data_IF_327564264000
#
_entry.id   IF_327564264000
#
_cell.length_a   1.000
_cell.length_b   1.000
_cell.length_c   1.000
_cell.angle_alpha   90.00
_cell.angle_beta   90.00
_cell.angle_gamma   90.00
#
_symmetry.space_group_name_H-M   'P 1'
#
loop_
_entity.id
_entity.type
_entity.pdbx_description
1 polymer ?
#
# COMPACT_ATOMS: atom_id res chain seq x y z
N UNK A 1 7.94 33.54 -26.73
CA UNK A 1 8.75 33.58 -25.27
C UNK A 1 7.80 32.68 -24.14
N UNK A 2 6.68 32.73 -24.24
CA UNK A 2 5.37 31.74 -23.26
C UNK A 2 6.25 30.57 -23.94
N UNK A 3 5.62 30.30 -25.14
CA UNK A 3 5.99 29.09 -25.97
C UNK A 3 7.38 28.45 -25.08
N UNK A 4 8.25 28.95 -25.11
CA UNK A 4 9.65 28.01 -24.77
C UNK A 4 9.56 28.13 -23.40
N UNK A 5 9.27 29.17 -22.12
CA UNK A 5 9.58 28.17 -20.97
C UNK A 5 8.58 27.33 -20.59
N UNK A 6 6.77 27.14 -21.06
CA UNK A 6 6.12 25.95 -21.06
C UNK A 6 7.36 24.66 -21.84
N UNK A 7 7.25 24.88 -23.29
CA UNK A 7 7.80 23.82 -23.54
C UNK A 7 8.95 23.14 -23.01
N UNK A 8 10.34 23.86 -22.27
CA UNK A 8 11.01 23.57 -21.30
C UNK A 8 10.55 22.74 -19.83
N UNK A 9 9.76 23.40 -19.73
CA UNK A 9 8.97 22.49 -18.68
C UNK A 9 8.44 20.90 -18.86
N UNK A 10 7.56 21.21 -20.10
CA UNK A 10 6.58 20.15 -20.61
C UNK A 10 7.82 19.14 -21.00
N UNK A 11 9.07 19.15 -21.70
CA UNK A 11 10.42 18.45 -22.01
C UNK A 11 11.09 18.05 -20.88
N UNK A 12 11.09 18.71 -19.56
CA UNK A 12 11.66 18.35 -18.65
C UNK A 12 10.83 17.44 -17.68
N UNK A 13 9.45 17.41 -18.04
CA UNK A 13 8.62 16.74 -17.40
C UNK A 13 8.93 15.00 -18.15
N UNK A 14 9.10 15.06 -19.23
CA UNK A 14 8.43 13.98 -20.50
C UNK A 14 10.24 13.35 -19.91
N UNK A 15 11.95 14.27 -19.48
CA UNK A 15 12.55 13.61 -19.24
C UNK A 15 12.91 13.21 -17.74
N UNK A 16 11.54 13.25 -16.12
CA UNK A 16 11.38 13.08 -15.55
C UNK A 16 10.84 11.18 -15.92
N UNK A 17 9.71 11.32 -16.75
CA UNK A 17 9.10 9.75 -17.43
C UNK A 17 10.47 8.89 -17.35
N UNK A 18 10.61 9.27 -18.72
CA UNK A 18 11.90 8.57 -19.34
C UNK A 18 12.80 8.15 -18.25
N UNK A 19 13.40 8.85 -17.51
CA UNK A 19 14.49 8.56 -16.34
C UNK A 19 13.83 7.82 -15.33
N UNK A 20 12.60 7.80 -14.89
CA UNK A 20 11.73 7.79 -13.74
C UNK A 20 12.27 6.49 -13.56
N UNK A 21 13.10 5.51 -13.64
CA UNK A 21 13.51 3.91 -12.93
C UNK A 21 14.67 4.24 -12.47
N UNK A 22 15.45 5.44 -13.14
CA UNK A 22 16.59 5.28 -12.25
C UNK A 22 16.42 6.59 -11.32
N UNK A 23 15.80 7.34 -11.40
CA UNK A 23 15.16 8.38 -10.22
C UNK A 23 14.65 8.02 -9.64
N UNK A 24 13.91 6.89 -9.20
CA UNK A 24 13.21 6.41 -8.66
C UNK A 24 14.07 5.47 -7.28
N UNK A 25 15.22 4.61 -8.30
CA UNK A 25 16.30 4.05 -7.28
C UNK A 25 17.21 4.77 -6.78
N UNK A 26 17.80 5.83 -7.15
CA UNK A 26 18.23 6.66 -6.67
C UNK A 26 17.64 7.52 -5.51
N UNK A 27 16.66 8.01 -6.02
CA UNK A 27 16.26 8.53 -4.39
C UNK A 27 15.71 7.61 -3.33
N UNK A 28 15.72 6.41 -3.52
CA UNK A 28 15.76 5.79 -2.87
C UNK A 28 16.44 4.72 -2.14
N UNK A 29 17.82 4.75 -2.71
CA UNK A 29 19.36 4.88 -2.02
C UNK A 29 19.52 5.67 -1.03
N UNK A 30 19.36 7.10 -1.72
CA UNK A 30 19.83 8.23 -0.92
C UNK A 30 19.09 8.36 0.76
N UNK A 31 17.69 7.38 0.43
CA UNK A 31 17.08 7.06 1.91
C UNK A 31 17.72 6.24 2.70
N UNK A 32 17.77 4.94 1.68
CA UNK A 32 18.08 3.60 2.21
C UNK A 32 19.45 3.50 3.03
N UNK A 33 20.55 4.52 3.00
CA UNK A 33 22.12 4.41 2.60
C UNK A 33 22.09 5.67 3.78
N UNK A 34 21.10 5.99 4.08
CA UNK A 34 21.13 7.18 5.27
C UNK A 34 22.11 8.92 4.99
N UNK A 35 22.10 9.12 3.42
CA UNK A 35 23.00 10.35 2.88
C UNK A 35 21.61 10.94 3.06
N UNK A 36 20.26 11.03 2.92
CA UNK A 36 19.08 12.17 3.63
C UNK A 36 18.93 12.47 5.07
N UNK A 37 19.20 11.67 5.38
CA UNK A 37 19.46 11.62 6.83
C UNK A 37 20.55 12.69 7.26
N UNK A 38 21.90 12.32 7.29
CA UNK A 38 22.65 12.84 6.90
C UNK A 38 22.68 14.74 6.81
N UNK A 39 21.97 14.62 5.60
CA UNK A 39 21.57 16.29 5.24
C UNK A 39 20.96 16.69 5.89
N UNK A 40 19.84 16.16 6.50
CA UNK A 40 18.53 16.86 7.27
C UNK A 40 19.30 16.95 8.70
N UNK A 41 19.95 16.65 9.42
CA UNK A 41 20.54 16.54 10.45
C UNK A 41 21.48 17.62 10.37
N UNK A 42 22.00 18.07 9.30
CA UNK A 42 23.34 19.40 9.48
C UNK A 42 22.48 20.66 8.56
N UNK A 43 21.56 21.34 8.96
CA UNK A 43 21.10 22.12 7.97
C UNK A 43 21.93 23.40 7.44
N UNK A 44 22.85 23.22 7.75
CA UNK A 44 24.15 24.14 7.21
C UNK A 44 24.77 23.66 5.85
N UNK A 45 24.32 22.70 5.81
CA UNK A 45 25.06 21.56 4.47
C UNK A 45 26.16 20.74 4.89
N UNK A 46 26.54 20.05 3.61
CA UNK A 46 27.65 18.91 3.92
C UNK A 46 28.34 18.93 2.91
N UNK A 47 29.99 18.98 2.92
CA UNK A 47 30.57 19.04 1.67
C UNK A 47 30.66 17.54 1.40
N UNK A 48 31.09 16.98 0.14
CA UNK A 48 31.48 15.60 -0.33
C UNK A 48 32.26 15.13 0.53
N UNK A 49 32.98 15.78 0.80
CA UNK A 49 34.01 14.89 2.09
C UNK A 49 33.88 14.85 3.66
N UNK A 50 32.78 15.55 3.84
CA UNK A 50 32.37 15.53 4.89
C UNK A 50 30.76 14.03 5.03
N UNK A 51 30.47 14.00 4.16
CA UNK A 51 29.47 13.06 3.61
C UNK A 51 30.20 11.99 3.84
N UNK A 52 31.50 11.97 2.59
CA UNK A 52 32.07 10.56 3.01
C UNK A 52 32.77 9.83 4.25
N UNK A 53 32.62 11.00 5.40
CA UNK A 53 32.82 10.19 6.48
C UNK A 53 32.47 9.97 7.86
N UNK A 54 30.72 10.42 7.19
CA UNK A 54 29.76 10.29 7.92
C UNK A 54 29.04 8.56 7.63
N UNK A 55 29.17 8.61 6.02
CA UNK A 55 28.30 7.66 5.98
C UNK A 55 28.99 6.33 5.30
N UNK A 56 30.38 6.13 5.49
CA UNK A 56 31.59 5.66 5.00
C UNK A 56 31.59 5.26 3.68
N UNK A 57 31.03 5.67 2.59
CA UNK A 57 30.52 5.56 1.06
C UNK A 57 31.72 6.38 0.59
N UNK A 58 32.43 4.78 -0.70
CA UNK A 58 33.29 5.70 -1.24
C UNK A 58 32.97 7.22 -1.90
N UNK A 59 33.65 7.88 -2.77
CA UNK A 59 33.94 8.87 -2.95
C UNK A 59 32.60 8.97 -4.68
N UNK A 60 33.31 8.10 -5.48
CA UNK A 60 32.59 7.68 -6.51
C UNK A 60 30.89 7.78 -5.85
N UNK A 61 30.70 6.84 -5.49
CA UNK A 61 29.24 6.39 -5.04
C UNK A 61 28.52 7.33 -4.95
N UNK A 62 29.22 8.16 -4.01
CA UNK A 62 28.32 9.82 -3.14
C UNK A 62 28.44 10.60 -4.21
N UNK A 63 29.64 10.75 -5.18
CA UNK A 63 29.25 11.58 -6.02
C UNK A 63 28.39 11.53 -7.15
N UNK A 64 28.31 10.44 -7.75
CA UNK A 64 27.08 9.62 -8.70
C UNK A 64 25.75 9.82 -7.71
N UNK A 65 25.19 9.24 -6.79
CA UNK A 65 24.29 9.54 -5.97
C UNK A 65 23.70 10.62 -5.78
N UNK A 66 24.56 12.08 -5.48
CA UNK A 66 24.46 13.65 -5.51
C UNK A 66 24.00 14.30 -6.40
N UNK A 67 25.06 14.42 -7.81
CA UNK A 67 24.42 14.80 -8.99
C UNK A 67 23.42 14.37 -9.78
N UNK A 68 22.97 12.90 -9.42
CA UNK A 68 21.89 12.43 -9.58
C UNK A 68 20.64 12.70 -9.35
N UNK A 69 20.82 12.82 -7.70
CA UNK A 69 19.77 13.37 -6.67
C UNK A 69 19.94 15.48 -7.28
N UNK A 70 20.59 16.12 -7.20
CA UNK A 70 20.79 17.41 -7.96
C UNK A 70 19.62 17.41 -9.21
N UNK A 71 19.85 16.64 -10.19
CA UNK A 71 18.93 17.06 -10.86
C UNK A 71 17.45 16.09 -10.80
N UNK A 72 17.54 15.35 -10.24
CA UNK A 72 16.35 14.79 -9.36
C UNK A 72 15.37 15.77 -8.73
N UNK A 73 16.45 17.04 -8.19
CA UNK A 73 15.87 17.89 -7.41
C UNK A 73 15.47 17.35 -5.88
N UNK A 74 16.01 16.25 -5.51
CA UNK A 74 15.88 15.51 -3.97
C UNK A 74 16.91 16.86 -3.21
N UNK A 75 18.24 16.75 -3.86
CA UNK A 75 19.24 17.23 -2.72
C UNK A 75 19.71 18.96 -3.94
N UNK A 76 20.25 19.79 -2.97
CA UNK A 76 20.39 21.15 -3.43
C UNK A 76 22.16 21.26 -3.20
N UNK A 77 22.76 22.31 -3.88
CA UNK A 77 23.88 22.88 -3.47
C UNK A 77 24.27 24.31 -3.62
N UNK A 78 25.31 24.30 -2.41
CA UNK A 78 25.59 26.11 -3.00
C UNK A 78 26.95 25.95 -3.32
N UNK A 79 26.77 26.58 -4.49
CA UNK A 79 28.07 26.49 -5.53
C UNK A 79 28.97 27.37 -4.98
N UNK A 80 28.62 28.11 -3.72
CA UNK A 80 29.93 29.11 -3.40
C UNK A 80 30.59 28.27 -2.28
N UNK A 81 29.83 27.35 -2.14
CA UNK A 81 30.74 26.95 -0.45
C UNK A 81 30.68 25.06 -0.85
N UNK A 82 30.54 24.53 -2.07
CA UNK A 82 30.24 23.23 -2.00
C UNK A 82 29.95 22.32 -1.03
N UNK A 83 28.76 23.07 -0.61
CA UNK A 83 27.57 22.41 0.30
C UNK A 83 26.40 21.44 0.06
N UNK A 84 26.27 20.50 0.53
CA UNK A 84 25.00 20.26 -0.02
C UNK A 84 23.86 20.05 0.92
N UNK A 85 22.54 20.18 0.60
CA UNK A 85 21.44 20.29 1.55
C UNK A 85 20.01 19.63 0.80
N UNK A 86 19.80 18.95 2.02
CA UNK A 86 18.22 18.35 1.56
C UNK A 86 17.15 19.49 1.42
N UNK A 87 16.75 18.87 0.02
CA UNK A 87 15.70 20.38 -0.52
C UNK A 87 13.85 19.79 0.06
N UNK A 88 12.83 19.87 -0.11
CA UNK A 88 11.75 19.95 -0.01
C UNK A 88 11.49 18.46 -0.22
N UNK A 89 11.61 18.08 -1.72
CA UNK A 89 11.11 16.82 -2.03
C UNK A 89 12.18 15.58 -1.46
N UNK A 90 13.19 16.24 -0.76
CA UNK A 90 14.34 15.18 -0.65
C UNK A 90 13.76 14.75 0.90
N UNK A 91 13.05 15.82 1.82
CA UNK A 91 12.91 16.22 3.05
C UNK A 91 11.92 14.85 3.01
N UNK A 92 10.61 15.02 1.99
CA UNK A 92 9.23 14.35 2.11
C UNK A 92 10.01 12.88 1.91
N UNK A 93 10.42 12.96 0.56
CA UNK A 93 11.07 11.51 0.72
C UNK A 93 11.50 10.35 1.97
N UNK A 94 12.10 11.01 2.81
CA UNK A 94 12.80 11.11 3.87
C UNK A 94 11.97 10.58 5.39
N UNK A 95 10.93 11.72 5.32
CA UNK A 95 10.14 11.87 6.80
C UNK A 95 8.32 11.68 6.34
N UNK A 96 7.60 11.57 4.95
CA UNK A 96 6.45 11.63 5.07
C UNK A 96 6.20 10.12 4.44
N UNK A 97 5.64 9.34 5.39
CA UNK A 97 5.44 8.18 5.72
C UNK A 97 4.32 7.31 5.19
N UNK A 98 3.27 8.49 4.29
CA UNK A 98 2.90 7.54 3.07
C UNK A 98 4.02 7.72 1.57
N UNK A 99 4.83 8.13 0.71
CA UNK A 99 5.93 8.32 0.21
C UNK A 99 6.66 7.27 0.88
N UNK A 100 6.67 7.24 2.20
CA UNK A 100 7.92 5.90 2.89
C UNK A 100 7.52 4.77 2.68
N UNK A 101 6.32 4.18 2.43
CA UNK A 101 5.53 2.78 2.56
C UNK A 101 5.07 2.98 0.70
N UNK A 102 5.06 3.95 0.10
CA UNK A 102 4.94 3.52 -1.44
C UNK A 102 6.01 3.46 -1.88
N UNK A 103 7.39 3.97 -1.76
CA UNK A 103 8.60 3.64 -2.30
C UNK A 103 9.14 2.12 -2.13
N UNK A 104 9.04 1.59 -0.54
CA UNK A 104 9.32 0.14 -0.33
C UNK A 104 8.62 -0.85 -1.09
N UNK A 105 6.64 -0.69 -0.76
CA UNK A 105 5.99 -1.15 -1.84
C UNK A 105 6.26 -1.11 -3.21
N UNK A 106 7.01 0.10 -3.92
CA UNK A 106 7.12 -0.12 -5.18
C UNK A 106 8.32 -1.08 -5.40
N UNK A 107 9.33 -0.67 -4.79
CA UNK A 107 10.51 -1.23 -5.07
C UNK A 107 10.30 -3.00 -4.74
N UNK A 108 9.45 -3.15 -3.81
CA UNK A 108 9.53 -4.85 -2.87
C UNK A 108 8.48 -5.80 -3.84
N UNK A 109 7.17 -4.94 -4.37
CA UNK A 109 6.87 -5.50 -4.57
C UNK A 109 6.29 -5.56 -5.97
N UNK A 110 6.79 -4.02 -6.46
CA UNK A 110 6.06 -4.21 -8.07
C UNK A 110 7.20 -3.55 -8.92
N UNK A 111 8.17 -3.59 -8.97
CA UNK A 111 9.29 -3.31 -10.09
C UNK A 111 9.77 -4.41 -10.74
N UNK A 112 9.74 -5.13 -10.10
CA UNK A 112 9.91 -6.59 -11.02
C UNK A 112 8.87 -6.59 -12.29
N UNK A 113 7.60 -6.62 -11.26
CA UNK A 113 6.84 -7.04 -11.98
C UNK A 113 6.01 -5.80 -13.10
N UNK A 114 6.41 -4.62 -13.21
CA UNK A 114 6.09 -4.00 -14.22
C UNK A 114 6.60 -4.01 -15.36
N UNK A 115 7.70 -5.04 -15.40
CA UNK A 115 8.31 -5.17 -16.67
C UNK A 115 7.37 -6.27 -17.64
N UNK A 116 6.38 -6.51 -16.88
CA UNK A 116 5.13 -7.26 -17.93
C UNK A 116 3.74 -6.68 -17.71
N UNK A 117 3.62 -5.17 -17.89
CA UNK A 117 2.43 -4.48 -17.67
C UNK A 117 2.11 -4.63 -19.31
N UNK A 118 2.57 -4.86 -19.99
CA UNK A 118 2.03 -4.92 -21.35
C UNK A 118 1.77 -6.58 -21.32
N UNK A 119 1.96 -7.58 -21.76
CA UNK A 119 1.49 -8.81 -21.23
C UNK A 119 0.06 -9.33 -20.46
N UNK A 120 0.18 -8.16 -19.05
CA UNK A 120 -0.80 -8.03 -18.06
C UNK A 120 -2.34 -7.46 -18.72
N UNK A 121 -1.46 -6.37 -19.40
CA UNK A 121 -2.95 -5.65 -20.58
C UNK A 121 -3.45 -6.99 -21.63
N UNK A 122 -2.70 -7.16 -21.99
CA UNK A 122 -2.96 -7.69 -23.71
C UNK A 122 -3.68 -9.50 -22.96
N UNK A 123 -3.37 -9.98 -21.96
CA UNK A 123 -3.93 -11.04 -21.27
C UNK A 123 -5.14 -11.09 -20.46
N UNK A 124 -5.09 -9.63 -19.89
CA UNK A 124 -6.59 -9.33 -18.56
C UNK A 124 -5.78 -10.79 -17.58
N UNK A 125 -4.12 -10.71 -17.03
CA UNK A 125 -3.91 -11.15 -15.82
C UNK A 125 -2.59 -10.71 -15.49
N UNK A 126 -2.66 -11.11 -14.02
CA UNK A 126 -1.88 -10.38 -13.50
C UNK A 126 -0.25 -10.97 -13.83
N UNK A 127 0.52 -10.39 -15.04
CA UNK A 127 1.15 -11.28 -15.40
C UNK A 127 2.86 -10.76 -14.85
N UNK A 128 2.73 -9.80 -14.26
CA UNK A 128 3.63 -9.48 -12.86
C UNK A 128 4.28 -10.08 -11.84
N UNK A 129 2.97 -11.23 -11.90
CA UNK A 129 3.17 -11.74 -10.06
C UNK A 129 4.17 -12.84 -10.20
N UNK A 130 4.40 -13.74 -11.45
CA UNK A 130 5.65 -14.59 -11.28
C UNK A 130 6.62 -14.17 -11.06
N UNK A 131 6.74 -12.98 -10.89
CA UNK A 131 8.19 -12.45 -10.48
C UNK A 131 8.17 -13.06 -8.89
N UNK A 132 7.45 -12.95 -7.86
CA UNK A 132 6.95 -13.44 -6.82
C UNK A 132 6.82 -14.41 -6.15
N UNK A 133 6.40 -15.61 -7.24
CA UNK A 133 5.28 -16.68 -6.90
C UNK A 133 4.72 -17.13 -7.98
N UNK A 134 4.40 -18.89 -7.89
CA UNK A 134 3.12 -19.43 -8.94
C UNK A 134 1.80 -18.91 -7.91
N UNK A 135 1.24 -18.15 -8.57
CA UNK A 135 -0.37 -18.41 -7.61
C UNK A 135 -1.22 -17.21 -8.96
N UNK A 136 -2.18 -17.69 -8.82
CA UNK A 136 -3.40 -17.01 -9.63
C UNK A 136 -3.92 -15.94 -8.98
N UNK A 137 -3.66 -15.31 -8.13
CA UNK A 137 -3.22 -13.58 -7.46
C UNK A 137 -3.03 -13.73 -6.26
N UNK A 138 -2.13 -12.44 -5.95
CA UNK A 138 -1.33 -12.29 -4.98
C UNK A 138 -2.18 -12.70 -3.49
N UNK A 139 -2.71 -12.76 -3.42
CA UNK A 139 -4.00 -13.17 -2.45
C UNK A 139 -3.40 -14.46 -2.15
N UNK A 140 -3.70 -15.01 -2.64
CA UNK A 140 -2.77 -16.96 -2.28
C UNK A 140 -1.73 -16.78 -1.73
N UNK A 141 -0.66 -15.68 -2.30
CA UNK A 141 0.78 -16.17 -1.71
C UNK A 141 0.95 -14.90 -0.95
N UNK A 142 0.39 -14.49 -0.45
CA UNK A 142 0.54 -12.75 0.89
C UNK A 142 1.04 -13.88 2.44
N UNK A 143 0.79 -15.26 2.38
CA UNK A 143 1.52 -16.07 3.63
C UNK A 143 2.65 -16.77 3.34
N UNK A 144 3.39 -16.46 2.21
CA UNK A 144 4.03 -17.43 1.27
C UNK A 144 5.52 -16.24 0.89
N UNK A 145 4.94 -15.14 0.59
CA UNK A 145 6.15 -13.88 0.02
C UNK A 145 7.53 -14.07 1.24
N UNK A 146 8.60 -13.50 0.12
CA UNK A 146 9.75 -13.52 1.27
C UNK A 146 9.48 -12.09 2.20
N UNK A 147 10.22 -12.52 3.53
CA UNK A 147 9.68 -11.61 4.63
C UNK A 147 9.77 -9.96 4.46
N UNK A 148 10.42 -10.08 3.39
CA UNK A 148 11.06 -8.12 2.85
C UNK A 148 9.70 -7.82 2.27
N UNK A 149 9.31 -8.63 1.12
CA UNK A 149 8.25 -8.11 -0.15
C UNK A 149 7.01 -8.34 1.26
N UNK A 150 6.38 -9.38 2.02
CA UNK A 150 5.44 -9.49 2.82
C UNK A 150 5.58 -7.98 3.67
N UNK A 151 6.59 -7.70 4.36
CA UNK A 151 6.91 -6.24 5.34
C UNK A 151 6.04 -5.35 4.59
N UNK A 152 6.89 -5.10 3.05
CA UNK A 152 6.35 -3.94 2.90
C UNK A 152 5.13 -3.73 1.77
N UNK A 153 4.61 -5.28 1.62
CA UNK A 153 3.12 -5.38 1.06
C UNK A 153 1.82 -4.87 2.36
N UNK A 154 1.92 -5.02 3.61
CA UNK A 154 1.52 -4.99 4.36
C UNK A 154 1.67 -3.57 5.19
N UNK A 155 3.00 -3.42 5.06
CA UNK A 155 3.03 -1.80 5.47
C UNK A 155 2.25 -0.87 4.29
N UNK A 156 2.04 -1.17 3.64
CA UNK A 156 1.60 -0.23 2.28
C UNK A 156 -0.34 -0.77 2.84
N UNK A 157 -0.61 -1.60 2.49
CA UNK A 157 -2.27 -2.03 2.89
C UNK A 157 -2.65 -1.71 4.34
N UNK A 158 -2.04 -1.97 5.54
CA UNK A 158 -2.04 -1.42 6.79
C UNK A 158 -2.00 0.46 6.32
N UNK A 159 -0.85 1.14 5.74
CA UNK A 159 -1.18 2.56 6.05
C UNK A 159 -2.42 3.24 5.64
N UNK A 160 -3.08 2.90 4.29
CA UNK A 160 -4.08 3.10 3.47
C UNK A 160 -5.24 2.46 4.41
N UNK A 161 -5.45 1.40 4.88
CA UNK A 161 -6.80 1.08 5.88
C UNK A 161 -6.64 1.54 7.22
N UNK A 162 -5.69 1.91 8.09
CA UNK A 162 -6.07 1.96 9.63
C UNK A 162 -6.24 3.29 9.80
N UNK A 163 -6.46 4.50 8.23
CA UNK A 163 -6.71 5.24 8.90
C UNK A 163 -8.04 5.96 9.09
N UNK A 164 -8.79 5.00 8.17
CA UNK A 164 -10.25 5.28 8.43
C UNK A 164 -10.99 4.16 9.26
N UNK A 165 -10.53 3.81 10.55
CA UNK A 165 -10.97 2.95 11.51
C UNK A 165 -11.49 3.49 12.13
N UNK A 166 -11.36 4.48 12.26
CA UNK A 166 -11.94 5.77 13.58
C UNK A 166 -13.34 5.80 13.40
N UNK A 167 -13.46 6.31 12.36
CA UNK A 167 -14.38 6.69 11.18
C UNK A 167 -15.29 5.94 10.97
N UNK A 168 -14.60 4.36 10.38
CA UNK A 168 -15.79 3.20 10.10
C UNK A 168 -16.22 3.12 11.58
N UNK A 169 -15.62 2.64 12.55
CA UNK A 169 -16.25 2.32 13.92
C UNK A 169 -17.54 3.05 13.94
N UNK A 170 -17.31 4.15 14.49
CA UNK A 170 -18.59 5.52 14.88
C UNK A 170 -19.17 4.92 13.74
N UNK A 171 -19.37 4.56 12.14
CA UNK A 171 -20.41 4.33 11.72
C UNK A 171 -21.15 2.91 11.95
N UNK A 172 -20.17 1.99 11.79
CA UNK A 172 -20.67 0.79 12.21
C UNK A 172 -21.56 0.39 13.45
N UNK A 173 -20.80 0.83 14.58
CA UNK A 173 -21.07 0.56 15.86
C UNK A 173 -22.23 1.82 16.43
N UNK A 174 -22.48 2.58 15.46
CA UNK A 174 -23.80 3.44 15.60
C UNK A 174 -25.33 2.71 15.62
N UNK A 175 -25.32 1.46 15.32
CA UNK A 175 -26.35 -0.13 15.70
C UNK A 175 -26.02 -0.59 15.95
N UNK A 176 -24.83 -0.30 17.04
CA UNK A 176 -24.43 -1.73 18.08
C UNK A 176 -24.50 -3.46 17.78
N UNK A 177 -23.93 -3.40 16.47
CA UNK A 177 -23.74 -4.89 16.07
C UNK A 177 -23.02 -5.91 17.00
N UNK A 178 -23.58 -6.94 17.57
CA UNK A 178 -23.36 -7.89 18.42
C UNK A 178 -22.69 -8.96 17.20
N UNK A 179 -22.80 -9.40 16.37
CA UNK A 179 -22.07 -10.55 15.59
C UNK A 179 -21.85 -9.40 13.57
N UNK A 180 -20.38 -9.48 14.09
CA UNK A 180 -20.22 -8.54 12.86
C UNK A 180 -19.29 -9.68 11.58
N UNK A 181 -19.29 -9.39 10.87
CA UNK A 181 -18.90 -10.36 9.79
C UNK A 181 -17.67 -9.44 9.02
N UNK A 182 -16.59 -9.86 8.80
CA UNK A 182 -15.28 -9.10 8.41
C UNK A 182 -14.75 -9.75 7.24
N UNK A 183 -15.58 -9.55 5.57
CA UNK A 183 -14.95 -9.96 4.63
C UNK A 183 -13.74 -9.43 3.82
N UNK A 184 -12.27 -10.44 3.74
CA UNK A 184 -11.26 -10.01 3.00
C UNK A 184 -10.65 -8.94 4.98
N UNK A 185 -11.13 -9.80 5.81
CA UNK A 185 -10.32 -9.26 7.24
C UNK A 185 -9.25 -9.13 7.31
N UNK A 186 -8.26 -10.05 6.33
CA UNK A 186 -6.80 -9.92 6.17
C UNK A 186 -6.18 -10.85 7.49
N UNK A 187 -5.14 -9.48 8.27
CA UNK A 187 -4.48 -10.25 9.55
C UNK A 187 -5.40 -9.77 10.47
N UNK A 188 -6.62 -8.94 10.80
CA UNK A 188 -7.65 -8.82 11.76
C UNK A 188 -7.53 -7.73 12.74
N UNK A 189 -6.59 -6.91 11.72
CA UNK A 189 -6.64 -5.61 12.55
C UNK A 189 -7.99 -4.52 12.41
N UNK A 190 -9.29 -4.63 11.73
CA UNK A 190 -9.82 -3.77 12.13
C UNK A 190 -11.37 -5.00 12.63
N UNK A 191 -11.20 -6.26 12.99
CA UNK A 191 -11.35 -6.96 13.89
C UNK A 191 -11.50 -6.82 15.38
N UNK A 192 -9.47 -6.47 15.41
CA UNK A 192 -8.93 -5.96 17.27
C UNK A 192 -9.73 -4.74 17.31
N UNK A 193 -9.76 -3.74 16.51
CA UNK A 193 -10.53 -2.40 16.88
C UNK A 193 -11.74 -2.58 16.76
N UNK A 194 -12.44 -3.37 16.60
CA UNK A 194 -14.16 -3.72 17.00
C UNK A 194 -14.03 -4.08 18.34
N UNK A 195 -13.39 -5.56 18.48
CA UNK A 195 -13.40 -5.74 20.00
C UNK A 195 -12.83 -5.24 21.12
N UNK A 196 -12.38 -4.45 20.45
CA UNK A 196 -11.75 -2.95 21.82
C UNK A 196 -12.54 -1.57 21.67
N UNK A 197 -13.28 -1.56 20.63
CA UNK A 197 -14.58 -0.30 20.80
C UNK A 197 -15.76 -0.64 21.66
N UNK A 198 -16.34 -2.04 21.24
CA UNK A 198 -17.23 -2.75 22.07
C UNK A 198 -17.08 -3.99 22.77
N UNK A 199 -17.54 -4.46 23.97
CA UNK A 199 -16.90 -5.59 24.56
C UNK A 199 -17.65 -6.28 24.34
N UNK A 200 -19.35 -6.31 23.99
CA UNK A 200 -20.03 -7.10 23.31
C UNK A 200 -19.85 -7.82 21.75
N UNK A 201 -19.86 -7.18 20.73
CA UNK A 201 -19.13 -7.68 19.67
C UNK A 201 -17.82 -8.82 19.21
N UNK A 202 -18.90 -9.68 18.53
CA UNK A 202 -18.10 -11.04 18.45
C UNK A 202 -17.93 -10.36 16.67
N UNK A 203 -16.81 -10.94 16.13
CA UNK A 203 -16.33 -10.18 15.04
C UNK A 203 -15.93 -12.18 13.94
N UNK A 204 -16.49 -12.38 13.44
CA UNK A 204 -15.73 -13.76 12.24
C UNK A 204 -15.31 -12.82 10.85
N UNK A 205 -13.78 -13.13 10.58
CA UNK A 205 -13.38 -12.68 9.61
C UNK A 205 -13.29 -14.09 8.78
N UNK A 206 -13.68 -13.53 7.04
CA UNK A 206 -13.85 -14.18 6.48
C UNK A 206 -12.69 -14.06 5.23
N UNK A 207 -11.62 -15.17 5.01
CA UNK A 207 -10.30 -14.70 4.03
C UNK A 207 -9.63 -16.11 3.81
N UNK A 208 -8.79 -16.10 3.18
CA UNK A 208 -8.14 -17.36 2.42
C UNK A 208 -7.57 -18.47 3.32
N UNK A 209 -7.27 -19.57 3.43
CA UNK A 209 -6.73 -20.36 4.18
C UNK A 209 -5.42 -19.71 5.45
N UNK A 210 -4.48 -19.36 4.29
CA UNK A 210 -3.26 -18.37 4.92
C UNK A 210 -3.81 -17.39 5.25
N UNK A 211 -4.72 -16.26 5.34
CA UNK A 211 -4.77 -14.84 5.69
C UNK A 211 -5.31 -15.29 6.93
N UNK A 212 -6.16 -16.54 7.21
CA UNK A 212 -6.75 -16.99 8.59
C UNK A 212 -5.45 -17.64 9.63
N UNK A 213 -4.58 -18.10 8.97
CA UNK A 213 -3.87 -18.83 9.62
C UNK A 213 -2.61 -17.21 10.09
N UNK A 214 -2.49 -16.43 9.10
CA UNK A 214 -1.45 -15.23 9.60
C UNK A 214 -2.53 -13.94 10.57
N UNK A 215 -3.99 -14.08 10.43
CA UNK A 215 -4.81 -13.56 11.49
C UNK A 215 -4.75 -13.79 12.78
N UNK A 216 -4.69 -15.54 13.00
CA UNK A 216 -4.95 -16.13 14.25
C UNK A 216 -3.47 -15.80 15.23
N UNK A 217 -2.35 -15.78 14.63
CA UNK A 217 -0.87 -15.39 15.16
C UNK A 217 -1.08 -14.17 15.04
N UNK A 218 -2.13 -13.02 14.61
CA UNK A 218 -1.32 -11.51 14.95
C UNK A 218 -2.42 -11.22 16.23
N UNK A 219 -3.61 -12.06 16.28
CA UNK A 219 -4.32 -11.75 17.06
C UNK A 219 -4.13 -12.29 18.89
N UNK A 220 -3.33 -13.44 18.35
CA UNK A 220 -3.09 -14.04 19.64
C UNK A 220 -2.85 -13.52 20.77
N UNK A 221 -3.17 -13.43 22.27
CA UNK A 221 -2.37 -12.93 23.41
C UNK A 221 -3.10 -11.38 23.76
N UNK A 222 -3.62 -10.89 22.41
CA UNK A 222 -4.22 -9.63 22.27
C UNK A 222 -5.61 -9.40 23.13
N UNK A 223 -6.10 -8.39 23.86
CA UNK A 223 -7.40 -8.02 24.39
C UNK A 223 -8.55 -8.20 23.74
N UNK A 224 -9.57 -9.29 23.98
CA UNK A 224 -10.52 -9.16 22.94
C UNK A 224 -10.40 -10.37 22.02
N UNK A 225 -9.07 -10.85 22.23
CA UNK A 225 -8.68 -12.05 20.65
C UNK A 225 -9.91 -12.94 20.83
N UNK A 226 -10.23 -13.56 22.10
CA UNK A 226 -11.33 -14.64 22.33
C UNK A 226 -13.10 -14.38 21.51
N UNK A 227 -12.98 -12.99 21.11
CA UNK A 227 -13.99 -12.69 20.27
C UNK A 227 -14.03 -12.66 18.94
N UNK A 228 -12.74 -12.89 18.50
CA UNK A 228 -12.12 -13.17 16.49
C UNK A 228 -12.20 -14.31 16.24
N UNK A 229 -13.13 -14.93 15.62
CA UNK A 229 -13.06 -15.99 14.76
C UNK A 229 -12.48 -15.55 13.76
N UNK A 230 -12.16 -17.07 12.71
CA UNK A 230 -11.96 -17.49 11.79
C UNK A 230 -12.53 -18.28 10.36
N UNK A 231 -13.13 -18.18 9.29
CA UNK A 231 -14.45 -18.78 8.28
C UNK A 231 -13.24 -18.73 7.21
N UNK A 232 -12.08 -19.69 6.99
CA UNK A 232 -11.31 -19.77 6.40
C UNK A 232 -11.97 -20.10 4.77
N UNK A 233 -11.89 -19.69 3.66
CA UNK A 233 -13.14 -19.60 2.56
C UNK A 233 -12.42 -19.07 1.50
N UNK A 234 -11.99 -19.84 -0.05
CA UNK A 234 -11.92 -18.63 -1.25
C UNK A 234 -13.01 -18.28 -1.60
N UNK A 235 -13.71 -17.27 -1.72
CA UNK A 235 -14.54 -16.54 -2.10
C UNK A 235 -15.02 -16.30 -3.43
N UNK A 236 -14.17 -16.51 -4.21
CA UNK A 236 -13.41 -16.83 -5.64
C UNK A 236 -14.46 -17.82 -6.31
N UNK A 237 -14.45 -19.04 -5.41
CA UNK A 237 -15.01 -20.29 -5.54
C UNK A 237 -16.57 -19.87 -5.24
N UNK A 238 -17.18 -19.86 -6.82
CA UNK A 238 -18.76 -19.87 -6.40
C UNK A 238 -19.56 -21.33 -5.75
N UNK A 239 -18.81 -22.14 -5.50
CA UNK A 239 -19.54 -22.75 -4.19
C UNK A 239 -19.77 -22.73 -3.17
N UNK A 240 -18.55 -22.08 -2.76
CA UNK A 240 -17.93 -21.24 -1.24
C UNK A 240 -19.38 -20.46 -0.90
N UNK A 241 -19.82 -20.98 0.14
CA UNK A 241 -21.01 -19.88 0.96
C UNK A 241 -20.39 -19.27 1.72
N UNK A 242 -20.85 -17.74 2.37
CA UNK A 242 -20.54 -17.37 3.30
C UNK A 242 -21.38 -18.02 4.74
N UNK A 243 -20.71 -17.84 5.84
CA UNK A 243 -21.28 -18.55 6.88
C UNK A 243 -22.20 -18.13 7.40
N UNK A 244 -23.54 -18.84 7.45
CA UNK A 244 -24.52 -19.04 7.76
C UNK A 244 -24.47 -18.32 9.16
N UNK A 245 -25.62 -17.43 9.75
CA UNK A 245 -25.22 -17.09 11.29
C UNK A 245 -26.71 -15.96 10.97
N UNK A 246 -26.35 -14.97 12.73
CA UNK A 246 -27.40 -14.19 12.72
C UNK A 246 -26.45 -12.74 12.90
N UNK A 247 -25.93 -12.35 11.32
CA UNK A 247 -25.26 -10.81 11.33
C UNK A 247 -26.29 -9.86 11.05
N UNK A 248 -25.60 -8.95 12.55
CA UNK A 248 -25.94 -7.32 12.49
C UNK A 248 -25.92 -6.46 11.25
N UNK A 249 -24.15 -7.30 11.49
CA UNK A 249 -23.27 -6.09 10.52
C UNK A 249 -22.28 -7.33 9.38
N UNK A 250 -22.41 -6.78 8.10
CA UNK A 250 -21.56 -7.45 7.01
C UNK A 250 -20.14 -6.17 7.08
N UNK A 251 -19.03 -6.11 6.67
CA UNK A 251 -18.06 -5.23 6.71
C UNK A 251 -17.10 -5.87 4.95
N UNK A 252 -17.15 -5.28 4.49
CA UNK A 252 -15.88 -5.23 3.22
C UNK A 252 -15.45 -4.14 3.24
N UNK A 253 -14.25 -3.92 3.35
CA UNK A 253 -12.97 -2.87 2.77
C UNK A 253 -12.06 -2.76 2.30
N UNK A 254 -11.98 -2.33 1.42
CA UNK A 254 -10.75 -2.32 0.11
C UNK A 254 -10.24 -3.36 -0.47
N UNK A 255 -11.74 -4.38 -0.88
CA UNK A 255 -11.97 -5.58 -0.75
C UNK A 255 -12.66 -5.88 -2.10
N UNK A 256 -13.91 -5.24 -2.29
CA UNK A 256 -14.29 -5.45 -3.26
C UNK A 256 -13.79 -4.97 -4.94
N UNK A 257 -12.36 -4.40 -5.05
CA UNK A 257 -11.59 -3.02 -6.18
C UNK A 257 -10.48 -4.49 -6.38
N UNK A 258 -10.18 -5.66 -6.20
CA UNK A 258 -9.75 -6.87 -6.22
C UNK A 258 -10.37 -7.35 -7.40
N UNK A 259 -11.42 -7.31 -7.76
CA UNK A 259 -12.15 -8.19 -8.46
C UNK A 259 -13.07 -7.46 -9.62
N UNK A 260 -13.33 -8.53 -10.61
CA UNK A 260 -14.02 -8.35 -12.08
C UNK A 260 -15.65 -8.32 -11.30
N UNK A 261 -16.49 -7.20 -12.38
CA UNK A 261 -17.86 -7.28 -12.25
C UNK A 261 -18.92 -8.36 -11.87
N UNK A 262 -18.45 -9.44 -12.22
CA UNK A 262 -19.29 -10.92 -12.32
C UNK A 262 -18.62 -11.02 -11.13
N UNK A 263 -17.76 -11.09 -10.83
CA UNK A 263 -17.25 -11.69 -9.25
C UNK A 263 -17.56 -10.86 -8.21
N UNK A 264 -17.56 -9.36 -8.05
CA UNK A 264 -18.76 -8.62 -7.53
C UNK A 264 -19.90 -9.20 -7.25
N UNK A 265 -20.72 -8.96 -8.29
CA UNK A 265 -22.36 -9.45 -8.16
C UNK A 265 -22.07 -11.06 -7.68
N UNK A 266 -21.60 -11.97 -7.61
CA UNK A 266 -21.64 -12.94 -6.86
C UNK A 266 -21.78 -13.25 -5.63
N UNK A 267 -19.97 -11.83 -5.14
CA UNK A 267 -19.96 -12.02 -3.96
C UNK A 267 -20.98 -11.39 -3.24
N UNK A 268 -21.73 -10.20 -3.46
CA UNK A 268 -22.86 -9.68 -2.92
C UNK A 268 -23.91 -10.18 -3.03
N UNK A 269 -24.41 -11.00 -4.08
CA UNK A 269 -25.12 -11.94 -4.20
C UNK A 269 -25.53 -12.85 -2.67
N UNK A 270 -23.81 -13.64 -2.59
CA UNK A 270 -24.25 -14.29 -1.74
C UNK A 270 -23.92 -13.81 0.20
N UNK A 271 -23.81 -12.73 -0.13
CA UNK A 271 -23.59 -11.82 0.92
C UNK A 271 -25.12 -11.76 1.38
N UNK A 272 -25.85 -11.33 0.01
CA UNK A 272 -27.62 -11.00 0.45
C UNK A 272 -28.50 -12.36 0.98
N UNK A 273 -27.51 -13.74 0.55
CA UNK A 273 -28.23 -14.78 0.88
C UNK A 273 -28.39 -15.06 2.65
N UNK A 274 -27.41 -14.44 3.20
CA UNK A 274 -27.17 -14.64 4.69
C UNK A 274 -27.26 -13.05 5.20
N UNK A 275 -27.73 -12.15 4.98
CA UNK A 275 -28.28 -10.96 5.52
C UNK A 275 -30.13 -11.30 5.75
N UNK A 276 -30.53 -10.54 6.96
CA UNK A 276 -31.78 -10.34 7.09
C UNK A 276 -32.27 -8.68 7.13
N UNK A 277 -33.34 -8.82 7.49
CA UNK A 277 -33.90 -7.15 7.50
C UNK A 277 -33.45 -6.36 8.56
N UNK A 278 -32.57 -7.25 9.29
CA UNK A 278 -31.83 -6.16 10.55
C UNK A 278 -29.91 -5.96 10.16
N UNK A 279 -29.87 -6.95 9.05
CA UNK A 279 -28.36 -6.95 9.20
C UNK A 279 -27.94 -5.47 8.25
N UNK A 280 -27.14 -5.07 8.59
CA UNK A 280 -26.58 -3.97 7.82
C UNK A 280 -25.42 -4.75 6.77
N UNK A 281 -25.37 -4.23 5.42
CA UNK A 281 -23.94 -4.34 4.84
C UNK A 281 -23.14 -3.17 4.56
N UNK A 282 -21.98 -2.85 4.95
CA UNK A 282 -20.79 -1.96 4.85
C UNK A 282 -19.72 -2.08 3.82
N UNK A 283 -20.08 -0.97 2.69
CA UNK A 283 -18.80 -1.25 1.84
C UNK A 283 -17.90 0.06 1.98
N UNK A 284 -16.52 0.00 2.22
CA UNK A 284 -15.36 0.95 2.18
C UNK A 284 -14.65 0.73 0.87
N UNK A 285 -14.48 2.21 0.11
CA UNK A 285 -14.19 1.72 -0.89
C UNK A 285 -13.47 2.74 -0.99
N UNK A 286 -11.88 3.02 -2.17
CA UNK A 286 -11.53 4.29 -2.08
C UNK A 286 -12.05 4.50 -3.90
N UNK A 287 -11.90 6.07 -4.10
CA UNK A 287 -12.27 6.28 -5.81
C UNK A 287 -11.52 7.42 -5.95
N UNK A 288 -10.22 7.42 -6.71
CA UNK A 288 -9.51 8.41 -7.38
C UNK A 288 -10.18 10.19 -7.50
N UNK A 289 -10.88 9.74 -8.73
CA UNK A 289 -11.94 10.62 -8.95
C UNK A 289 -12.68 11.69 -7.66
N UNK A 290 -12.81 11.27 -6.45
CA UNK A 290 -13.00 11.73 -5.83
C UNK A 290 -12.23 12.25 -4.36
N UNK A 291 -10.92 11.94 -4.91
CA UNK A 291 -9.82 12.60 -4.07
C UNK A 291 -10.06 13.86 -4.15
N UNK A 292 -9.91 15.05 -3.11
CA UNK A 292 -9.62 16.50 -2.79
C UNK A 292 -8.08 17.06 -3.02
N UNK A 293 -7.08 15.55 -2.32
CA UNK A 293 -5.93 16.07 -2.30
C UNK A 293 -4.51 15.34 -3.69
N UNK A 294 -4.39 15.72 -4.80
CA UNK A 294 -3.81 15.24 -5.93
C UNK A 294 -3.09 14.10 -6.04
N UNK A 295 -1.98 14.59 -4.79
CA UNK A 295 -1.20 12.89 -4.20
C UNK A 295 -1.59 11.58 -4.39
N UNK A 296 -3.34 12.26 -3.18
CA UNK A 296 -3.62 10.69 -2.96
C UNK A 296 -4.59 10.09 -4.28
N UNK A 297 -4.57 11.26 -5.46
CA UNK A 297 -5.77 10.64 -6.55
C UNK A 297 -4.51 9.90 -7.30
N UNK A 298 -3.36 10.73 -7.56
CA UNK A 298 -2.41 10.26 -7.90
C UNK A 298 -1.95 8.44 -7.77
N UNK A 299 -1.17 8.35 -6.54
CA UNK A 299 -1.52 6.97 -5.53
C UNK A 299 -2.43 5.97 -6.07
N UNK A 300 -3.96 6.25 -6.04
CA UNK A 300 -4.96 5.51 -6.10
C UNK A 300 -4.80 5.00 -7.73
N UNK A 301 -4.67 6.07 -8.34
CA UNK A 301 -4.52 5.55 -10.51
C UNK A 301 -3.01 4.28 -10.41
N UNK A 302 -2.15 4.91 -10.08
CA UNK A 302 -0.93 4.51 -9.73
C UNK A 302 -1.45 2.75 -9.18
N UNK A 303 -2.03 2.68 -8.44
CA UNK A 303 -2.19 0.95 -7.24
C UNK A 303 -2.72 0.41 -8.51
N UNK A 304 -4.08 1.45 -9.01
CA UNK A 304 -4.84 0.04 -10.48
C UNK A 304 -3.93 -0.38 -11.08
N UNK A 305 -2.87 0.15 -11.68
CA UNK A 305 -1.53 -0.35 -12.41
C UNK A 305 -0.93 -1.74 -11.61
N UNK A 306 -0.95 -1.29 -10.40
CA UNK A 306 -0.46 -2.53 -9.61
C UNK A 306 -1.64 -3.68 -9.48
N UNK A 307 -2.61 -3.12 -9.16
CA UNK A 307 -3.60 -4.77 -9.26
C UNK A 307 -3.39 -5.45 -10.68
N UNK A 308 -3.75 -4.46 -11.84
CA UNK A 308 -3.40 -5.06 -13.09
C UNK A 308 -2.43 -6.23 -13.59
N UNK A 309 -1.27 -5.86 -13.22
CA UNK A 309 -0.25 -6.17 -13.25
C UNK A 309 0.57 -7.44 -12.41
N UNK A 310 -0.10 -7.28 -11.02
CA UNK A 310 0.46 -8.02 -9.71
C UNK A 310 -0.64 -8.44 -8.85
N UNK A 311 -1.58 -8.04 -8.98
CA UNK A 311 -2.55 -8.59 -7.70
C UNK A 311 -3.55 -9.73 -8.47
N UNK A 312 -3.99 -9.38 -9.25
CA UNK A 312 -5.89 -9.95 -9.99
C UNK A 312 -5.98 -9.79 -11.38
#
# INVERSE_FOLDING_TARGET
LVGSEMCIRDRRQAEYIAWGPIIFQVSRLMVKLGVLDKLRDNTDGLTLAELQQKTKMSEYALKNLLEASLSAGTVLIDKATDRYTISKTGWFLLNDPATRVNIEFNHDVNYRGMFYLEEALKEGKPAGLKTLGDWTTIYEGLSKLDPQVQKSWFGFDHFYSDHSFDTALEIVFSKKPKHLMDVGGNTGRFALRCVNYDEDVNVTIVDLPGQIGMMKKNVEGKTGADRIGGYPTNILEEKNELPAGKWDAIWMSQFLDCFSEDEIYSILARAAKVMNENTTLYIMETFWDRQKYEPASLCLTMTSVYFTVMAC
#
